data_IF_631792690142
#
_entry.id   IF_631792690142
#
_cell.length_a   1.000
_cell.length_b   1.000
_cell.length_c   1.000
_cell.angle_alpha   90.00
_cell.angle_beta   90.00
_cell.angle_gamma   90.00
#
_symmetry.space_group_name_H-M   'P 1'
#
loop_
_entity.id
_entity.type
_entity.pdbx_description
1 polymer ?
#
# COMPACT_ATOMS: atom_id res chain seq x y z
N UNK A 1 12.45 -9.06 14.52
CA UNK A 1 12.74 -9.58 13.23
C UNK A 1 13.17 -11.49 12.73
N UNK A 2 12.17 -11.61 11.80
CA UNK A 2 12.19 -12.94 11.95
C UNK A 2 13.48 -13.02 10.62
N UNK A 3 14.45 -13.78 10.26
CA UNK A 3 15.57 -13.88 9.59
C UNK A 3 14.84 -14.17 8.35
N UNK A 4 13.70 -14.09 7.81
CA UNK A 4 13.55 -15.21 6.73
C UNK A 4 13.18 -14.59 5.77
N UNK A 5 13.19 -14.90 4.61
CA UNK A 5 13.06 -14.57 3.37
C UNK A 5 11.98 -13.43 2.83
N UNK A 6 10.91 -14.14 3.74
CA UNK A 6 9.22 -14.11 3.71
C UNK A 6 8.42 -12.67 4.40
N UNK A 7 9.28 -13.00 5.03
CA UNK A 7 9.26 -11.84 6.47
C UNK A 7 10.37 -10.42 6.44
N UNK A 8 9.70 -9.51 6.39
CA UNK A 8 10.69 -7.75 6.43
C UNK A 8 12.06 -8.31 7.16
N UNK A 9 12.30 -9.63 7.72
CA UNK A 9 13.37 -9.59 7.99
C UNK A 9 14.69 -10.09 7.40
N UNK A 10 15.70 -9.13 7.66
CA UNK A 10 16.70 -9.09 6.39
C UNK A 10 17.78 -10.51 7.00
N UNK A 11 18.21 -11.29 5.92
CA UNK A 11 19.50 -12.25 5.82
C UNK A 11 20.60 -11.63 5.91
N UNK A 12 20.84 -10.35 5.62
CA UNK A 12 21.65 -9.25 5.21
C UNK A 12 22.75 -9.10 6.45
N UNK A 13 23.59 -9.17 6.84
CA UNK A 13 24.16 -8.52 8.07
C UNK A 13 24.25 -6.92 8.18
N UNK A 14 23.81 -6.69 9.67
CA UNK A 14 23.26 -5.32 9.99
C UNK A 14 23.63 -4.14 9.28
N UNK A 15 25.07 -4.12 9.00
CA UNK A 15 26.06 -3.43 8.49
C UNK A 15 25.81 -2.76 7.05
N UNK A 16 25.34 -3.72 6.16
CA UNK A 16 25.04 -3.79 4.64
C UNK A 16 23.62 -3.40 4.89
N UNK A 17 22.60 -3.97 6.02
CA UNK A 17 21.00 -3.43 5.82
C UNK A 17 21.27 -1.49 5.93
N UNK A 18 21.72 -1.30 7.39
CA UNK A 18 22.43 -0.22 7.68
C UNK A 18 23.06 0.92 6.24
N UNK A 19 23.92 0.44 5.52
CA UNK A 19 24.81 1.33 4.95
C UNK A 19 23.56 1.37 3.74
N UNK A 20 22.85 0.29 3.56
CA UNK A 20 21.63 0.89 2.22
C UNK A 20 20.67 1.60 2.66
N UNK A 21 20.48 2.19 3.89
CA UNK A 21 19.37 2.38 4.52
C UNK A 21 20.13 4.18 4.02
N UNK A 22 21.08 4.20 4.81
CA UNK A 22 21.88 5.68 4.81
C UNK A 22 22.33 5.86 2.95
N UNK A 23 22.68 5.26 2.22
CA UNK A 23 23.12 5.94 0.77
C UNK A 23 21.57 6.29 0.35
N UNK A 24 20.43 6.04 0.43
CA UNK A 24 19.30 6.31 0.06
C UNK A 24 18.15 7.37 1.14
N UNK A 25 18.74 7.25 2.39
CA UNK A 25 17.56 8.51 3.20
C UNK A 25 19.21 9.29 3.50
N UNK A 26 20.28 9.67 3.42
CA UNK A 26 21.37 10.82 4.10
C UNK A 26 21.01 12.04 3.41
N UNK A 27 20.08 12.54 2.68
CA UNK A 27 19.72 13.50 2.17
C UNK A 27 18.48 14.14 2.47
N UNK A 28 17.07 13.89 3.30
CA UNK A 28 16.52 13.63 3.98
C UNK A 28 16.62 13.58 5.09
N UNK A 29 15.14 14.30 5.88
CA UNK A 29 15.34 14.84 7.06
C UNK A 29 16.06 13.17 8.00
N UNK A 30 16.21 13.57 9.49
CA UNK A 30 16.71 12.46 9.97
C UNK A 30 15.37 11.45 10.33
N UNK A 31 15.63 9.99 10.74
CA UNK A 31 14.09 9.36 11.07
C UNK A 31 14.13 9.80 12.48
N UNK A 32 13.17 9.49 12.56
CA UNK A 32 11.82 9.85 14.06
C UNK A 32 12.69 8.69 14.96
N UNK A 33 12.71 7.88 14.72
CA UNK A 33 13.06 6.84 15.31
C UNK A 33 14.10 5.50 14.79
N UNK A 34 15.22 6.11 14.36
CA UNK A 34 16.04 5.28 14.03
C UNK A 34 16.61 3.67 14.53
N UNK A 35 16.25 3.72 16.13
CA UNK A 35 16.35 2.49 16.38
C UNK A 35 18.39 2.27 17.71
N UNK A 36 18.93 1.24 17.18
CA UNK A 36 18.39 0.55 16.76
C UNK A 36 17.65 -0.65 17.29
N UNK A 37 16.75 -1.12 16.01
CA UNK A 37 16.21 -2.33 15.95
C UNK A 37 16.49 -3.75 16.33
N UNK A 38 15.86 -4.68 16.56
CA UNK A 38 16.43 -6.29 16.05
C UNK A 38 17.34 -6.31 16.05
N UNK A 39 18.13 -7.01 16.00
CA UNK A 39 19.59 -7.45 15.44
C UNK A 39 20.75 -6.26 15.04
N UNK A 40 20.46 -5.18 15.72
CA UNK A 40 21.11 -3.86 14.89
C UNK A 40 20.85 -3.46 13.67
N UNK A 41 19.76 -3.85 13.41
CA UNK A 41 19.10 -2.96 12.29
C UNK A 41 18.40 -1.67 12.25
N UNK A 42 19.12 -0.21 11.77
CA UNK A 42 18.32 0.59 11.78
C UNK A 42 17.13 1.02 10.66
N UNK A 43 16.09 1.84 11.00
CA UNK A 43 14.52 1.79 10.59
C UNK A 43 14.74 3.27 9.99
N UNK A 44 14.31 3.81 8.64
CA UNK A 44 13.62 5.03 8.26
C UNK A 44 12.24 5.30 8.17
N UNK A 45 11.76 5.86 8.78
CA UNK A 45 10.73 6.54 9.16
C UNK A 45 10.41 7.69 9.72
N UNK A 46 9.52 8.85 9.33
CA UNK A 46 9.93 10.48 9.09
C UNK A 46 9.05 11.22 8.50
N UNK A 47 8.64 12.66 8.78
CA UNK A 47 7.76 13.19 8.19
C UNK A 47 8.98 14.71 7.77
N UNK A 48 8.09 15.19 6.54
CA UNK A 48 9.14 16.32 6.03
C UNK A 48 7.47 17.07 5.47
N UNK A 49 7.85 18.88 5.67
CA UNK A 49 7.25 20.01 5.06
C UNK A 49 7.28 20.25 4.33
N UNK A 50 7.13 20.23 2.82
CA UNK A 50 7.01 20.31 1.81
C UNK A 50 5.93 21.01 0.90
N UNK A 51 6.12 22.31 0.35
CA UNK A 51 5.46 22.95 -0.55
C UNK A 51 4.10 22.83 0.02
N UNK A 52 3.47 23.46 1.52
CA UNK A 52 2.90 23.62 1.71
C UNK A 52 1.77 22.01 2.63
N UNK A 53 2.43 21.15 1.99
CA UNK A 53 1.92 19.78 2.06
C UNK A 53 2.92 18.88 3.22
N UNK A 54 2.16 18.16 3.99
CA UNK A 54 2.92 17.40 5.44
C UNK A 54 3.00 15.77 4.89
N UNK A 55 4.07 15.57 4.57
CA UNK A 55 4.52 14.02 4.20
C UNK A 55 4.73 13.21 5.29
N UNK A 56 4.19 11.80 5.58
CA UNK A 56 4.97 10.72 6.38
C UNK A 56 5.36 10.01 5.24
N UNK A 57 6.36 9.75 5.62
CA UNK A 57 7.30 8.21 5.14
C UNK A 57 7.58 7.50 5.79
N UNK A 58 6.42 6.29 5.21
CA UNK A 58 6.79 4.59 6.31
C UNK A 58 7.79 3.79 5.41
N UNK A 59 8.43 2.86 6.92
CA UNK A 59 8.97 1.71 6.80
C UNK A 59 7.79 0.59 7.33
N UNK A 60 7.65 0.61 5.80
CA UNK A 60 6.36 -0.59 5.78
C UNK A 60 6.43 -2.16 6.00
N UNK A 61 8.57 -2.44 5.54
CA UNK A 61 8.84 -4.39 5.80
C UNK A 61 9.47 -4.67 6.66
N UNK A 62 10.37 -3.41 7.51
CA UNK A 62 10.91 -3.98 8.65
C UNK A 62 10.47 -4.80 9.18
N UNK A 63 9.79 -4.23 9.73
CA UNK A 63 8.65 -4.27 11.44
C UNK A 63 7.81 -5.50 10.88
N UNK A 64 7.44 -5.88 9.87
CA UNK A 64 6.08 -6.59 9.56
C UNK A 64 6.04 -7.96 9.85
N UNK A 65 5.19 -8.68 9.87
CA UNK A 65 5.04 -10.05 10.74
C UNK A 65 5.35 -11.01 9.45
N UNK A 66 6.14 -11.97 9.62
CA UNK A 66 6.76 -13.38 8.52
C UNK A 66 5.29 -14.30 8.12
N UNK A 67 4.89 -14.20 6.93
CA UNK A 67 3.70 -15.19 6.66
C UNK A 67 3.98 -16.78 7.65
N UNK A 68 5.31 -16.90 7.67
CA UNK A 68 5.71 -18.12 8.46
C UNK A 68 5.41 -18.37 9.88
N UNK A 69 5.13 -16.86 10.54
CA UNK A 69 4.32 -17.12 11.88
C UNK A 69 2.39 -17.96 11.91
N UNK A 70 1.97 -17.91 10.61
CA UNK A 70 0.34 -18.41 10.24
C UNK A 70 0.40 -18.85 9.55
N UNK A 71 1.86 -19.77 8.80
CA UNK A 71 1.92 -20.63 7.61
C UNK A 71 2.87 -21.85 8.15
N UNK A 72 2.73 -22.79 7.78
CA UNK A 72 3.64 -24.22 8.52
C UNK A 72 4.14 -24.07 6.81
N UNK A 73 3.08 -24.42 5.78
CA UNK A 73 3.26 -24.83 4.23
C UNK A 73 2.82 -24.11 3.82
N UNK A 74 3.17 -24.16 2.12
CA UNK A 74 2.76 -23.03 1.26
C UNK A 74 1.34 -23.75 0.58
N UNK A 75 0.07 -22.23 0.48
CA UNK A 75 -1.13 -23.11 0.20
C UNK A 75 -1.36 -22.49 -1.40
N UNK A 76 -1.52 -23.58 -1.88
CA UNK A 76 -0.92 -24.12 -3.52
C UNK A 76 -2.63 -23.69 -4.10
N UNK A 77 -2.70 -24.25 -5.17
CA UNK A 77 -3.92 -24.54 -6.04
C UNK A 77 -3.86 -25.72 -5.93
N UNK A 78 -5.10 -26.24 -5.93
CA UNK A 78 -5.66 -28.16 -5.88
C UNK A 78 -5.43 -28.17 -7.18
N UNK A 79 -4.94 -29.71 -7.60
CA UNK A 79 -4.06 -30.49 -8.35
C UNK A 79 -3.38 -29.07 -9.20
N UNK A 80 -2.84 -28.25 -8.91
CA UNK A 80 -1.59 -27.72 -9.72
C UNK A 80 -0.29 -28.86 -9.93
N UNK A 81 0.42 -28.69 -11.21
CA UNK A 81 1.63 -29.11 -11.60
C UNK A 81 2.68 -28.42 -10.90
N UNK A 82 2.40 -27.10 -10.70
CA UNK A 82 3.18 -25.99 -10.15
C UNK A 82 2.97 -26.12 -8.76
N UNK A 83 3.76 -26.21 -7.83
CA UNK A 83 3.58 -26.36 -6.52
C UNK A 83 3.96 -24.82 -5.93
N UNK A 84 3.43 -24.43 -5.04
CA UNK A 84 3.72 -22.82 -4.60
C UNK A 84 4.30 -22.98 -3.37
N UNK A 85 5.82 -22.45 -3.94
CA UNK A 85 7.23 -22.85 -3.24
C UNK A 85 7.27 -21.59 -2.15
N UNK A 86 6.31 -20.59 -2.33
CA UNK A 86 6.38 -19.63 -1.52
C UNK A 86 5.15 -19.32 -0.02
N UNK A 87 5.53 -19.20 1.26
CA UNK A 87 4.74 -18.95 1.92
C UNK A 87 3.87 -17.54 2.08
N UNK A 88 3.87 -16.46 1.32
CA UNK A 88 3.66 -15.08 0.87
C UNK A 88 2.42 -15.22 0.05
N UNK A 89 2.18 -16.20 -0.83
CA UNK A 89 1.21 -16.22 -2.20
C UNK A 89 0.32 -17.47 -1.93
N UNK A 90 -0.72 -17.18 -1.44
CA UNK A 90 -2.26 -17.68 -1.02
C UNK A 90 -3.26 -18.06 -2.32
N UNK A 91 -2.70 -18.91 -3.22
CA UNK A 91 -3.16 -19.33 -4.26
C UNK A 91 -4.30 -20.68 -4.54
N UNK A 92 -5.00 -21.27 -3.50
CA UNK A 92 -5.82 -22.17 -3.46
C UNK A 92 -7.15 -21.22 -2.97
N UNK A 93 -7.99 -21.10 -4.12
CA UNK A 93 -8.97 -20.06 -4.18
C UNK A 93 -10.61 -20.69 -2.83
N UNK A 94 -10.03 -21.68 -2.46
CA UNK A 94 -10.76 -22.14 -1.31
C UNK A 94 -10.72 -21.61 0.07
N UNK A 95 -9.24 -21.58 0.04
CA UNK A 95 -8.63 -21.26 1.67
C UNK A 95 -9.28 -20.35 2.10
N UNK A 96 -9.43 -19.85 2.65
CA UNK A 96 -10.16 -18.96 4.14
C UNK A 96 -8.67 -18.25 4.27
N UNK A 97 -8.79 -16.78 3.47
CA UNK A 97 -7.19 -16.22 4.25
C UNK A 97 -7.58 -15.59 4.86
N UNK A 98 -8.56 -14.83 5.46
CA UNK A 98 -8.59 -14.23 6.48
C UNK A 98 -8.44 -14.72 7.80
N UNK A 99 -8.90 -16.14 7.62
CA UNK A 99 -8.14 -16.83 9.33
C UNK A 99 -6.49 -16.50 9.59
N UNK A 100 -5.70 -15.87 8.52
CA UNK A 100 -4.28 -15.86 8.50
C UNK A 100 -4.06 -14.36 9.74
N UNK A 101 -5.23 -14.01 9.76
CA UNK A 101 -4.98 -12.54 10.72
C UNK A 101 -5.21 -13.25 12.38
N UNK A 102 -3.87 -12.23 13.03
CA UNK A 102 -4.39 -12.15 14.83
C UNK A 102 -4.06 -10.62 15.24
N UNK A 103 -4.43 -10.57 16.11
CA UNK A 103 -3.86 -9.17 17.00
C UNK A 103 -2.47 -8.82 16.94
N UNK A 104 -1.81 -10.05 17.34
CA UNK A 104 -0.52 -9.65 18.05
C UNK A 104 0.53 -9.63 16.48
N UNK A 105 -0.41 -9.54 15.30
CA UNK A 105 0.54 -9.56 14.12
C UNK A 105 1.16 -7.74 14.16
N UNK A 106 1.91 -7.56 13.78
CA UNK A 106 2.58 -6.17 13.41
C UNK A 106 2.62 -6.30 11.76
N UNK A 107 2.85 -4.80 11.29
CA UNK A 107 2.75 -4.21 10.22
C UNK A 107 3.91 -3.05 10.09
N UNK A 108 3.41 -1.77 11.27
CA UNK A 108 4.09 -0.64 11.06
C UNK A 108 5.24 -0.85 12.21
N UNK A 109 5.30 -1.50 13.48
CA UNK A 109 5.31 -1.37 14.69
C UNK A 109 4.84 -0.31 15.74
N UNK A 110 4.86 -1.15 16.91
CA UNK A 110 4.61 0.06 17.88
C UNK A 110 4.68 1.51 17.88
N UNK A 111 6.06 1.25 17.53
CA UNK A 111 6.82 3.05 17.55
C UNK A 111 6.34 3.91 16.53
N UNK A 112 6.22 3.13 15.19
CA UNK A 112 5.66 3.91 14.07
C UNK A 112 4.77 4.25 14.29
N UNK A 113 3.68 3.05 15.06
CA UNK A 113 2.08 3.54 14.78
C UNK A 113 1.75 4.74 15.42
N UNK A 114 2.58 4.74 16.55
CA UNK A 114 2.64 6.02 17.72
C UNK A 114 3.31 7.49 16.69
N UNK A 115 4.38 7.33 15.93
CA UNK A 115 4.63 7.96 15.33
C UNK A 115 3.95 8.60 13.89
N UNK A 116 2.97 7.94 13.52
CA UNK A 116 1.89 8.58 12.35
C UNK A 116 0.88 8.74 13.19
N UNK A 117 0.26 8.28 14.35
CA UNK A 117 -0.28 8.85 15.20
C UNK A 117 -0.46 10.50 15.79
N UNK A 118 0.44 10.55 15.99
CA UNK A 118 1.59 11.96 16.50
C UNK A 118 1.25 13.26 15.49
N UNK A 119 1.71 12.43 13.91
CA UNK A 119 1.95 13.18 12.87
C UNK A 119 0.34 13.49 12.66
N UNK A 120 -0.56 12.80 12.74
CA UNK A 120 -1.59 13.44 12.06
C UNK A 120 -2.49 14.04 12.85
N UNK A 121 -2.72 14.16 13.95
CA UNK A 121 -2.95 14.44 15.03
C UNK A 121 -2.19 16.26 14.83
N UNK A 122 -1.14 15.94 14.57
CA UNK A 122 -0.61 17.93 13.99
C UNK A 122 -0.97 17.70 12.88
N UNK A 123 -1.05 16.99 11.69
CA UNK A 123 -1.74 17.58 10.69
C UNK A 123 -3.07 18.10 10.69
N UNK A 124 -3.53 17.42 11.72
CA UNK A 124 -5.56 17.69 11.54
C UNK A 124 -5.55 19.14 12.06
N UNK A 125 -4.64 19.55 12.89
CA UNK A 125 -5.02 20.49 14.07
C UNK A 125 -4.43 22.05 12.83
N UNK A 126 -3.22 21.86 12.00
CA UNK A 126 -3.00 22.54 11.33
C UNK A 126 -3.43 22.36 9.74
N UNK A 127 -4.62 21.63 9.76
CA UNK A 127 -5.34 22.03 8.63
C UNK A 127 -4.40 21.90 6.93
N UNK A 128 -3.12 20.96 6.95
CA UNK A 128 -2.64 21.38 5.97
C UNK A 128 -3.05 19.95 5.15
N UNK A 129 -2.76 20.32 3.53
CA UNK A 129 -2.52 18.92 2.90
C UNK A 129 -2.02 18.25 3.40
N UNK A 130 -1.81 16.73 3.09
CA UNK A 130 -1.66 15.86 3.41
C UNK A 130 -1.28 14.28 2.55
N UNK A 131 0.31 13.64 2.66
CA UNK A 131 0.31 12.45 1.88
C UNK A 131 1.01 11.57 3.15
N UNK A 132 0.75 10.07 2.98
CA UNK A 132 1.94 9.03 3.74
C UNK A 132 2.49 8.71 2.15
N UNK A 133 3.71 8.20 1.89
CA UNK A 133 4.43 7.63 1.02
C UNK A 133 4.83 6.16 1.77
N UNK A 134 4.39 5.16 1.01
CA UNK A 134 4.51 4.06 1.48
C UNK A 134 5.08 2.91 0.85
N UNK A 135 5.72 1.50 0.37
CA UNK A 135 6.23 1.25 -0.31
C UNK A 135 5.18 0.14 -0.78
N UNK A 136 4.26 -0.28 -0.34
CA UNK A 136 2.92 -1.12 -0.69
C UNK A 136 2.05 -0.50 -0.74
N UNK A 137 0.83 -0.95 -1.14
CA UNK A 137 -0.60 -0.37 -1.22
C UNK A 137 -1.39 -0.98 0.34
N UNK A 138 -2.18 -0.75 0.94
CA UNK A 138 -2.56 -1.07 2.66
C UNK A 138 -3.88 -1.88 2.26
N UNK A 139 -3.96 -2.81 0.90
CA UNK A 139 -5.08 -3.55 0.39
C UNK A 139 -4.44 -4.52 -0.25
N UNK A 140 -4.69 -5.67 -0.77
CA UNK A 140 -4.33 -7.02 -1.60
C UNK A 140 -4.70 -6.42 -2.90
N UNK A 141 -4.39 -5.82 -3.72
CA UNK A 141 -5.09 -5.59 -5.25
C UNK A 141 -3.69 -5.39 -6.07
N UNK A 142 -3.70 -6.27 -7.57
CA UNK A 142 -2.28 -6.47 -7.99
C UNK A 142 -2.40 -7.67 -8.28
N UNK A 143 -3.05 -8.29 -7.83
CA UNK A 143 -2.57 -10.05 -8.42
C UNK A 143 -2.85 -10.89 -10.04
N UNK A 144 -2.46 -10.12 -11.24
CA UNK A 144 -2.84 -10.80 -12.66
C UNK A 144 -3.99 -11.19 -12.50
N UNK A 145 -4.74 -12.19 -13.34
CA UNK A 145 -5.94 -12.35 -13.90
C UNK A 145 -6.85 -13.12 -12.51
N UNK A 146 -5.72 -13.63 -11.40
CA UNK A 146 -6.60 -14.46 -10.49
C UNK A 146 -6.10 -13.44 -9.14
N UNK A 147 -7.40 -13.75 -8.25
CA UNK A 147 -7.69 -13.08 -6.77
C UNK A 147 -6.50 -14.25 -5.74
N UNK A 148 -5.37 -13.77 -6.06
CA UNK A 148 -4.68 -14.39 -4.80
C UNK A 148 -4.39 -13.46 -3.80
N UNK A 149 -4.30 -14.09 -2.23
CA UNK A 149 -3.54 -13.55 -1.82
C UNK A 149 -2.33 -13.28 -1.40
N UNK A 150 -1.95 -12.11 -1.50
CA UNK A 150 -0.83 -11.65 -1.38
C UNK A 150 -0.61 -11.51 0.02
N UNK A 151 0.41 -12.03 0.63
CA UNK A 151 0.70 -11.43 2.58
C UNK A 151 2.11 -10.59 1.89
N UNK A 152 3.02 -10.33 1.07
CA UNK A 152 3.62 -9.28 1.07
C UNK A 152 3.09 -7.95 1.11
N UNK A 153 1.54 -7.50 -0.10
CA UNK A 153 1.04 -6.36 0.19
C UNK A 153 0.78 -6.30 1.87
N UNK A 154 0.84 -4.83 1.74
CA UNK A 154 0.40 -4.45 3.25
C UNK A 154 -1.40 -4.62 3.49
N UNK A 155 -2.14 -5.06 2.53
CA UNK A 155 -3.43 -5.66 2.72
C UNK A 155 -3.52 -6.85 4.48
N UNK A 156 -2.40 -7.54 4.12
CA UNK A 156 -2.06 -8.48 5.36
C UNK A 156 -0.93 -7.90 6.45
N UNK A 157 -0.95 -8.25 7.73
CA UNK A 157 -2.04 -8.59 8.83
C UNK A 157 -3.04 -7.88 8.41
N UNK A 158 -4.61 -8.17 8.47
CA UNK A 158 -5.45 -7.23 8.45
C UNK A 158 -5.55 -6.29 9.79
N UNK A 159 -5.94 -7.13 10.98
CA UNK A 159 -5.67 -6.56 11.99
C UNK A 159 -4.49 -5.00 12.39
N UNK A 160 -3.53 -5.39 12.13
CA UNK A 160 -2.15 -4.33 11.95
C UNK A 160 -2.29 -3.26 10.57
N UNK A 161 -2.77 -3.44 9.70
CA UNK A 161 -3.23 -2.75 8.74
C UNK A 161 -4.55 -2.04 8.80
N UNK A 162 -5.64 -2.25 9.59
CA UNK A 162 -6.55 -1.94 10.35
C UNK A 162 -6.26 -0.23 11.83
N UNK A 163 -5.19 -0.93 12.33
CA UNK A 163 -4.05 -0.01 13.32
C UNK A 163 -3.81 0.79 12.33
N UNK A 164 -2.97 0.98 11.59
CA UNK A 164 -2.19 1.60 11.03
C UNK A 164 -3.23 2.81 10.11
N UNK A 165 -4.22 2.17 9.65
CA UNK A 165 -5.52 3.04 9.12
C UNK A 165 -5.96 4.41 9.69
N UNK A 166 -6.07 3.52 11.02
CA UNK A 166 -6.97 4.25 12.22
C UNK A 166 -6.20 5.83 12.55
N UNK A 167 -4.78 5.04 12.46
CA UNK A 167 -3.99 6.21 12.87
C UNK A 167 -3.57 7.15 12.05
N UNK A 168 -3.86 6.70 10.64
CA UNK A 168 -3.60 7.60 9.72
C UNK A 168 -4.82 8.68 9.91
N UNK A 169 -6.16 8.14 9.50
CA UNK A 169 -7.15 8.46 9.14
C UNK A 169 -7.46 10.12 9.83
N UNK A 170 -7.00 10.77 11.19
CA UNK A 170 -7.13 12.23 11.50
C UNK A 170 -6.25 13.04 10.86
N UNK A 171 -5.65 12.63 9.84
CA UNK A 171 -5.08 13.48 8.61
C UNK A 171 -5.14 13.79 7.31
N UNK A 172 -6.57 13.01 7.05
CA UNK A 172 -7.10 12.93 6.05
C UNK A 172 -6.31 13.00 4.73
N UNK A 173 -4.74 12.09 5.51
CA UNK A 173 -4.26 12.01 3.88
C UNK A 173 -4.55 11.43 3.08
N UNK A 174 -3.86 11.05 1.69
CA UNK A 174 -3.86 10.34 0.67
C UNK A 174 -2.54 9.25 0.87
N UNK A 175 -2.87 7.99 0.59
CA UNK A 175 -1.73 7.22 0.38
C UNK A 175 -1.14 6.95 -0.98
N UNK A 176 0.09 7.07 -0.95
CA UNK A 176 0.57 6.52 -2.22
C UNK A 176 1.61 5.60 -2.14
N UNK A 177 1.82 4.67 -2.85
CA UNK A 177 2.47 3.27 -2.82
C UNK A 177 2.71 3.10 -4.31
N UNK A 178 3.72 2.54 -4.50
CA UNK A 178 4.34 1.41 -5.64
C UNK A 178 3.97 -0.20 -5.78
N UNK A 179 4.99 -0.78 -6.42
CA UNK A 179 4.79 -2.41 -5.88
C UNK A 179 3.48 -2.92 -6.65
N UNK A 180 2.57 -2.35 -7.02
CA UNK A 180 1.31 -3.49 -7.71
C UNK A 180 1.58 -3.63 -9.48
N UNK A 181 2.48 -2.95 -10.42
CA UNK A 181 2.84 -2.97 -11.51
C UNK A 181 1.42 -2.82 -12.49
N UNK A 182 0.53 -1.62 -11.76
CA UNK A 182 -0.94 -0.80 -12.36
C UNK A 182 -1.29 0.34 -11.70
N UNK A 183 -2.01 1.17 -12.57
CA UNK A 183 -2.99 2.51 -11.58
C UNK A 183 -3.76 2.02 -11.00
N UNK A 184 -3.97 1.95 -9.61
CA UNK A 184 -5.30 2.20 -9.24
C UNK A 184 -5.27 3.49 -8.14
N UNK A 185 -6.84 3.45 -7.86
CA UNK A 185 -7.61 4.56 -7.07
C UNK A 185 -8.57 3.76 -5.95
N UNK A 186 -8.13 4.00 -4.79
CA UNK A 186 -8.69 3.27 -3.83
C UNK A 186 -8.80 3.55 -2.74
N UNK A 187 -10.26 3.62 -2.28
CA UNK A 187 -10.89 4.45 -0.84
C UNK A 187 -11.00 2.84 0.20
N UNK A 188 -9.89 3.30 1.23
CA UNK A 188 -10.28 1.59 2.08
C UNK A 188 -11.20 1.94 2.79
N UNK A 189 -11.47 0.85 3.52
CA UNK A 189 -12.40 0.87 4.54
C UNK A 189 -11.75 -0.30 5.81
N UNK A 190 -12.33 0.28 6.85
CA UNK A 190 -11.95 -0.20 8.22
C UNK A 190 -12.88 -0.85 8.94
N UNK A 191 -14.27 -0.05 9.21
CA UNK A 191 -15.29 -0.62 10.08
C UNK A 191 -16.14 -1.15 8.81
N UNK A 192 -16.22 0.15 7.68
CA UNK A 192 -17.41 0.26 6.82
C UNK A 192 -16.58 0.69 5.92
N UNK A 193 -17.02 0.38 3.90
CA UNK A 193 -16.59 0.88 3.04
C UNK A 193 -16.47 2.56 2.75
N UNK A 194 -15.66 2.96 2.57
CA UNK A 194 -15.11 4.48 2.47
C UNK A 194 -14.73 5.02 3.87
N UNK A 195 -14.49 4.44 5.10
CA UNK A 195 -14.24 5.47 6.49
C UNK A 195 -12.65 5.49 6.79
N UNK A 196 -11.96 5.03 5.54
CA UNK A 196 -10.44 4.86 5.23
C UNK A 196 -10.07 6.35 4.45
N UNK A 197 -8.84 5.93 4.29
CA UNK A 197 -7.51 7.31 3.61
C UNK A 197 -8.30 6.80 1.81
N UNK A 198 -7.69 7.45 1.05
CA UNK A 198 -7.64 7.10 -0.30
C UNK A 198 -6.20 6.72 -0.62
N UNK A 199 -6.22 5.80 -1.55
CA UNK A 199 -4.82 5.53 -1.98
C UNK A 199 -4.81 5.28 -3.20
N UNK A 200 -3.63 5.96 -3.95
CA UNK A 200 -2.74 6.10 -5.30
C UNK A 200 -1.88 4.87 -5.46
N UNK A 201 -1.84 3.94 -6.06
CA UNK A 201 -0.56 3.38 -6.79
C UNK A 201 -0.21 3.24 -8.07
N UNK A 202 0.41 2.91 -8.35
CA UNK A 202 1.63 3.63 -9.62
C UNK A 202 2.33 2.31 -10.25
N UNK A 203 2.10 2.48 -11.43
CA UNK A 203 2.76 0.98 -12.42
C UNK A 203 3.64 1.56 -12.37
N UNK A 204 4.71 0.36 -12.09
CA UNK A 204 6.16 0.35 -12.23
C UNK A 204 6.59 0.75 -13.92
N UNK A 205 7.62 1.47 -13.72
CA UNK A 205 8.20 2.74 -14.92
C UNK A 205 8.90 1.54 -16.36
N UNK A 206 9.36 0.67 -15.16
CA UNK A 206 10.15 -0.23 -16.67
C UNK A 206 9.78 -1.66 -16.44
N UNK A 207 8.77 -2.08 -16.16
CA UNK A 207 8.63 -3.11 -15.83
C UNK A 207 7.49 -3.88 -16.98
N UNK A 208 7.44 -5.12 -17.81
CA UNK A 208 6.52 -5.30 -18.71
C UNK A 208 5.80 -6.87 -17.53
N UNK A 209 5.93 -6.91 -16.83
CA UNK A 209 5.06 -7.81 -15.67
C UNK A 209 3.22 -6.82 -15.44
N UNK A 210 2.70 -7.16 -16.49
CA UNK A 210 1.20 -6.46 -16.62
C UNK A 210 0.71 -7.01 -15.56
N UNK A 211 0.04 -6.78 -14.35
CA UNK A 211 -1.35 -6.90 -13.34
C UNK A 211 -1.97 -6.39 -13.81
N UNK A 212 -3.52 -6.95 -13.16
CA UNK A 212 -4.51 -6.37 -12.95
C UNK A 212 -5.43 -7.04 -11.29
N UNK A 213 -6.11 -6.71 -11.11
CA UNK A 213 -7.26 -7.48 -10.10
C UNK A 213 -8.68 -7.64 -10.47
N UNK A 214 -8.97 -8.74 -11.11
CA UNK A 214 -10.24 -9.06 -10.73
C UNK A 214 -10.85 -10.15 -9.68
N UNK A 215 -11.07 -8.90 -8.79
CA UNK A 215 -12.48 -9.46 -7.50
C UNK A 215 -13.35 -10.75 -8.35
N UNK A 216 -13.32 -11.93 -6.99
CA UNK A 216 -13.95 -13.07 -7.26
C UNK A 216 -15.58 -12.96 -6.95
N UNK A 217 -15.56 -11.95 -6.22
CA UNK A 217 -17.07 -11.66 -6.20
C UNK A 217 -17.75 -10.51 -6.91
N UNK A 218 -18.59 -9.67 -7.60
CA UNK A 218 -19.26 -8.52 -7.90
C UNK A 218 -19.02 -7.72 -6.51
N UNK A 219 -18.98 -6.25 -6.91
CA UNK A 219 -19.08 -5.73 -6.23
C UNK A 219 -20.78 -5.32 -5.37
N UNK A 220 -20.04 -5.01 -4.26
CA UNK A 220 -21.51 -4.95 -3.13
C UNK A 220 -22.02 -3.35 -2.97
N UNK A 221 -22.34 -2.92 -4.28
CA UNK A 221 -22.62 -1.74 -4.07
C UNK A 221 -21.35 -0.56 -4.61
N UNK A 222 -21.69 0.85 -5.18
CA UNK A 222 -20.69 1.72 -5.17
C UNK A 222 -20.00 1.77 -6.37
N UNK A 223 -20.46 1.12 -7.32
CA UNK A 223 -20.11 0.97 -8.60
C UNK A 223 -20.45 2.37 -8.95
N UNK A 224 -18.99 2.30 -9.95
CA UNK A 224 -19.03 3.82 -10.91
C UNK A 224 -19.10 3.82 -12.46
N UNK A 225 -20.23 4.33 -13.36
CA UNK A 225 -20.48 3.88 -14.65
C UNK A 225 -19.37 4.08 -15.29
N UNK A 226 -19.16 3.30 -16.00
CA UNK A 226 -18.19 3.24 -17.37
C UNK A 226 -16.63 2.97 -16.33
N UNK A 227 -16.53 2.17 -15.29
CA UNK A 227 -14.91 2.28 -14.91
C UNK A 227 -15.45 0.32 -14.52
N UNK A 228 -15.05 -0.65 -15.44
CA UNK A 228 -15.20 -2.29 -14.72
C UNK A 228 -14.48 -2.64 -13.59
N UNK A 229 -15.23 -3.49 -12.72
CA UNK A 229 -14.83 -3.57 -11.84
C UNK A 229 -14.54 -2.96 -10.36
N UNK A 230 -15.25 -1.53 -10.88
CA UNK A 230 -15.38 -0.32 -9.34
C UNK A 230 -16.32 -0.77 -8.27
N UNK A 231 -15.84 -0.40 -7.48
CA UNK A 231 -17.10 -0.42 -5.86
C UNK A 231 -16.36 -0.96 -4.93
N UNK A 232 -17.75 -1.73 -4.43
CA UNK A 232 -16.91 -2.13 -2.77
C UNK A 232 -16.98 -3.82 -2.82
N UNK A 233 -15.80 -3.72 -2.67
CA UNK A 233 -15.07 -5.34 -2.60
C UNK A 233 -14.70 -5.46 -1.27
N UNK A 234 -14.33 -6.96 -0.88
CA UNK A 234 -13.24 -7.04 -0.08
C UNK A 234 -12.08 -8.29 -0.73
N UNK A 235 -11.46 -7.65 -0.23
CA UNK A 235 -9.96 -8.05 -0.72
C UNK A 235 -9.86 -9.41 -0.34
N UNK A 236 -8.93 -10.41 -0.76
CA UNK A 236 -8.10 -11.86 -0.35
C UNK A 236 -8.23 -12.14 0.88
N UNK A 237 -7.61 -11.08 1.95
CA UNK A 237 -7.85 -11.06 2.94
C UNK A 237 -8.87 -10.24 4.01
N UNK A 238 -9.96 -10.15 3.51
CA UNK A 238 -10.86 -9.40 3.75
C UNK A 238 -11.06 -7.86 4.34
N UNK A 239 -10.09 -7.29 3.58
CA UNK A 239 -10.00 -5.91 3.91
C UNK A 239 -11.64 -5.52 3.10
N UNK A 240 -11.77 -4.27 2.93
CA UNK A 240 -13.16 -3.47 2.87
C UNK A 240 -12.28 -2.60 1.82
N UNK A 241 -12.61 -2.12 0.67
CA UNK A 241 -11.79 -1.12 -0.18
C UNK A 241 -13.45 -1.44 -1.06
N UNK A 242 -12.80 -0.02 -2.05
CA UNK A 242 -13.91 0.84 -2.83
C UNK A 242 -12.61 1.29 -4.11
N UNK A 243 -13.16 0.12 -4.85
CA UNK A 243 -12.09 0.56 -6.24
C UNK A 243 -12.59 1.51 -6.94
N UNK A 244 -12.16 2.70 -6.87
CA UNK A 244 -12.54 4.09 -7.53
C UNK A 244 -12.07 4.27 -9.51
N UNK A 245 -10.80 3.68 -9.63
CA UNK A 245 -9.87 3.91 -10.48
C UNK A 245 -8.61 2.63 -10.73
N UNK A 246 -8.62 2.12 -12.27
CA UNK A 246 -8.15 1.15 -12.58
C UNK A 246 -7.46 1.38 -13.94
N UNK A 247 -5.88 1.40 -14.16
CA UNK A 247 -5.91 1.44 -15.15
C UNK A 247 -4.51 0.07 -15.58
N UNK A 248 -5.25 -1.07 -16.05
CA UNK A 248 -4.51 -2.22 -16.41
C UNK A 248 -3.40 -1.79 -17.54
N UNK A 249 -2.21 -3.02 -17.32
CA UNK A 249 -1.24 -3.22 -18.13
C UNK A 249 -0.37 -2.07 -18.57
N UNK A 250 0.07 -1.43 -18.09
CA UNK A 250 0.47 -0.10 -18.45
C UNK A 250 1.72 0.11 -17.72
N UNK A 251 3.25 0.45 -18.97
CA UNK A 251 3.90 1.03 -17.47
C UNK A 251 3.87 2.43 -17.85
N UNK A 252 4.35 3.34 -16.17
CA UNK A 252 4.12 4.74 -16.70
C UNK A 252 4.24 4.99 -15.22
N UNK A 253 4.12 6.68 -14.42
CA UNK A 253 4.20 6.61 -13.48
C UNK A 253 2.63 7.31 -13.34
N UNK A 254 2.57 7.92 -12.06
CA UNK A 254 1.50 9.09 -11.18
C UNK A 254 2.54 10.44 -10.89
N UNK A 255 1.38 11.07 -11.19
CA UNK A 255 1.49 12.51 -10.90
C UNK A 255 0.43 13.38 -9.66
N UNK A 256 0.99 13.39 -8.55
CA UNK A 256 -0.10 13.76 -7.28
C UNK A 256 -0.12 15.51 -7.45
N UNK A 257 -1.68 16.06 -7.69
CA UNK A 257 -1.23 17.32 -7.26
C UNK A 257 -1.94 18.09 -6.16
N UNK A 258 -1.71 18.97 -5.26
CA UNK A 258 -2.16 19.20 -3.90
C UNK A 258 -2.59 20.90 -4.20
N UNK A 259 -3.60 21.09 -4.79
CA UNK A 259 -4.35 22.69 -4.43
C UNK A 259 -4.24 22.77 -2.98
N UNK A 260 -3.83 24.27 -2.22
CA UNK A 260 -4.15 24.00 -0.83
C UNK A 260 -5.21 25.28 -0.88
N UNK A 261 -5.68 25.92 -2.13
CA UNK A 261 -6.68 26.93 -1.91
C UNK A 261 -7.63 26.19 -1.99
N UNK A 262 -8.24 25.22 -2.92
CA UNK A 262 -9.49 24.39 -3.45
C UNK A 262 -9.29 23.20 -2.65
N UNK A 263 -8.03 22.61 -1.65
CA UNK A 263 -8.44 21.60 -0.99
C UNK A 263 -8.73 20.52 -1.42
N UNK A 264 -8.42 19.97 -2.58
CA UNK A 264 -8.08 19.36 -3.95
C UNK A 264 -7.02 18.64 -3.89
N UNK A 265 -7.05 16.98 -3.98
CA UNK A 265 -6.20 16.64 -4.43
C UNK A 265 -6.14 15.92 -6.31
N UNK A 266 -5.28 16.03 -7.23
CA UNK A 266 -5.59 15.42 -8.53
C UNK A 266 -4.47 13.97 -8.13
N UNK A 267 -5.26 13.03 -8.61
CA UNK A 267 -4.29 12.12 -8.92
C UNK A 267 -4.26 11.70 -10.61
N UNK A 268 -3.37 12.08 -11.31
CA UNK A 268 -3.30 11.53 -12.74
C UNK A 268 -2.04 10.62 -12.92
N UNK A 269 -2.25 9.81 -14.19
CA UNK A 269 -1.63 8.37 -14.54
C UNK A 269 -0.73 8.66 -16.03
N UNK A 270 -0.39 8.68 -16.30
CA UNK A 270 0.86 8.66 -17.35
C UNK A 270 1.67 7.49 -17.75
N UNK A 271 1.93 7.40 -19.07
CA UNK A 271 2.59 6.44 -20.05
C UNK A 271 3.58 7.08 -21.18
N UNK A 272 3.97 5.68 -21.58
CA UNK A 272 4.97 6.41 -22.37
C UNK A 272 4.40 5.97 -24.00
N UNK A 273 4.39 7.32 -24.78
CA UNK A 273 3.32 6.94 -26.30
C UNK A 273 4.50 6.09 -27.32
N UNK A 274 4.19 5.36 -28.50
CA UNK A 274 5.11 5.21 -29.24
C UNK A 274 6.25 5.64 -29.52
N UNK A 275 6.23 6.80 -29.26
CA UNK A 275 7.56 7.66 -29.98
C UNK A 275 8.08 7.93 -28.22
N UNK A 276 8.11 7.59 -27.17
CA UNK A 276 8.39 7.18 -26.08
C UNK A 276 8.49 9.01 -25.28
N UNK A 277 7.49 9.64 -25.57
CA UNK A 277 6.89 10.60 -25.28
C UNK A 277 5.93 10.63 -23.70
N UNK A 278 5.70 11.70 -22.78
CA UNK A 278 5.15 11.40 -21.84
C UNK A 278 3.41 11.62 -21.90
N UNK A 279 2.53 10.49 -21.74
CA UNK A 279 1.12 10.81 -22.05
C UNK A 279 0.02 10.15 -20.78
N UNK A 280 -0.67 11.51 -20.62
CA UNK A 280 -1.40 10.99 -19.52
C UNK A 280 -2.65 10.06 -19.86
N UNK A 281 -2.95 9.47 -19.32
CA UNK A 281 -3.88 8.31 -19.53
C UNK A 281 -4.84 9.03 -19.38
N UNK A 282 -5.92 8.94 -20.23
CA UNK A 282 -7.86 9.34 -20.28
C UNK A 282 -8.65 8.27 -20.53
N UNK A 283 -8.84 7.43 -19.20
CA UNK A 283 -9.63 6.74 -19.37
C UNK A 283 -10.84 6.43 -18.35
N UNK A 284 -11.82 6.34 -18.31
CA UNK A 284 -12.24 6.41 -17.11
C UNK A 284 -12.41 6.26 -15.75
N UNK A 285 -12.29 7.38 -15.16
CA UNK A 285 -11.69 7.20 -13.53
C UNK A 285 -10.40 8.28 -13.38
N UNK A 286 -10.15 8.34 -14.68
CA UNK A 286 -8.50 9.66 -15.01
C UNK A 286 -8.85 10.68 -15.74
N UNK A 287 -8.78 11.65 -15.00
CA UNK A 287 -7.49 11.77 -13.90
C UNK A 287 -8.89 12.17 -12.52
N UNK A 288 -8.41 11.79 -11.34
CA UNK A 288 -9.41 11.46 -10.03
C UNK A 288 -9.03 13.03 -9.53
N UNK A 289 -9.97 13.60 -9.19
CA UNK A 289 -9.38 14.66 -7.96
C UNK A 289 -10.68 13.87 -7.11
N UNK A 290 -10.08 14.36 -5.67
CA UNK A 290 -10.85 14.32 -4.42
C UNK A 290 -10.57 15.48 -3.92
N UNK A 291 -11.83 15.71 -2.76
CA UNK A 291 -12.02 16.70 -1.92
C UNK A 291 -11.15 16.16 -0.36
N UNK A 292 -10.51 17.34 0.05
CA UNK A 292 -10.32 17.26 1.63
C UNK A 292 -11.03 18.09 2.32
N UNK A 293 -12.06 17.57 3.11
CA UNK A 293 -12.82 17.75 4.31
C UNK A 293 -12.07 19.22 4.84
N UNK A 294 -12.66 20.23 5.80
CA UNK A 294 -12.57 21.08 6.56
C UNK A 294 -12.27 20.29 8.33
#
# INVERSE_FOLDING_TARGET
>A
MSGNRTSGGYQQHPTWVNAAERTQTWHLPDAANPGPWGDGIRAYFTSVDYGGVSFAILEDRKFKSAPSEVLTKPVAEPNSDRPNRTLEVIKDPTFDATRLDREDLQLLGVAQERFVDDWAQRVAREECLSAVLSQSPFVNVGNYDRDFGDMDSNGWPQSARNRALRAVAPSQAVMIAGDIHYGTIVQHGIDKWGDGPWSFSVPAFSSDQNRTWNPRVAARGGAIAGIEGSGNHHDRFGNKLTLAAKADGLQGYGIVLFDSDKREITFELHTLDANREPKRIAVPGWPKVIQVGK
#
